data_IF_771214381857
#
_entry.id   IF_771214381857
#
_cell.length_a   1.000
_cell.length_b   1.000
_cell.length_c   1.000
_cell.angle_alpha   90.00
_cell.angle_beta   90.00
_cell.angle_gamma   90.00
#
_symmetry.space_group_name_H-M   'P 1'
#
loop_
_entity.id
_entity.type
_entity.pdbx_description
1 polymer ?
#
# COMPACT_ATOMS: atom_id res chain seq x y z
N UNK A 1 -3.61 5.56 -27.15
CA UNK A 1 -2.94 4.73 -27.13
C UNK A 1 -3.17 3.92 -25.75
N UNK A 2 -3.69 3.24 -25.14
CA UNK A 2 -3.79 2.57 -23.86
C UNK A 2 -2.88 2.05 -23.24
N UNK A 3 -1.58 2.58 -22.33
CA UNK A 3 -0.78 1.68 -22.12
C UNK A 3 -1.03 1.15 -20.60
N UNK A 4 -1.12 -0.11 -20.34
CA UNK A 4 -0.50 -1.04 -19.08
C UNK A 4 0.28 -0.78 -18.27
N UNK A 5 0.34 -0.31 -16.76
CA UNK A 5 1.39 -1.33 -15.92
C UNK A 5 2.26 -2.39 -16.49
N UNK A 6 3.21 -1.66 -16.56
CA UNK A 6 4.45 -3.28 -16.87
C UNK A 6 5.70 -3.58 -15.32
N UNK A 7 5.20 -2.40 -14.88
CA UNK A 7 6.29 -2.64 -13.46
C UNK A 7 5.87 -1.96 -12.78
N UNK A 8 6.30 -1.93 -11.54
CA UNK A 8 5.92 -1.25 -10.56
C UNK A 8 7.13 -1.28 -9.44
N UNK A 9 7.80 -0.08 -8.75
CA UNK A 9 9.00 0.30 -8.66
C UNK A 9 8.66 0.27 -6.86
N UNK A 10 8.11 -0.32 -5.72
CA UNK A 10 8.06 -0.17 -4.46
C UNK A 10 9.24 -0.53 -3.45
N UNK A 11 9.48 0.67 -3.10
CA UNK A 11 10.64 0.67 -2.02
C UNK A 11 10.50 0.47 -1.18
N UNK A 12 10.56 -0.06 0.10
CA UNK A 12 9.58 -0.13 1.44
C UNK A 12 11.04 0.85 2.21
N UNK A 13 10.62 1.37 3.31
CA UNK A 13 11.77 2.19 4.07
C UNK A 13 12.05 1.40 5.11
N UNK A 14 13.38 1.60 6.10
CA UNK A 14 13.75 0.06 7.22
C UNK A 14 12.65 0.35 7.91
N UNK A 15 12.96 -1.00 8.73
CA UNK A 15 11.69 -1.47 9.08
C UNK A 15 10.45 -2.06 8.51
N UNK A 16 10.50 -1.91 7.36
CA UNK A 16 9.58 -3.05 6.71
C UNK A 16 9.94 -4.14 5.97
N UNK A 17 9.34 -5.02 6.04
CA UNK A 17 9.64 -5.57 5.10
C UNK A 17 8.52 -6.05 3.85
N UNK A 18 9.07 -6.42 3.15
CA UNK A 18 8.16 -6.72 1.85
C UNK A 18 8.18 -7.71 0.91
N UNK A 19 7.19 -8.46 0.51
CA UNK A 19 6.93 -9.85 -0.44
C UNK A 19 5.86 -9.88 -1.70
N UNK A 20 6.53 -10.65 -2.32
CA UNK A 20 4.62 -11.25 -3.17
C UNK A 20 4.04 -12.02 -2.58
N UNK A 21 2.58 -12.04 -2.82
CA UNK A 21 1.55 -12.76 -1.95
C UNK A 21 2.51 -14.50 -2.76
N UNK A 22 2.02 -15.03 -1.57
CA UNK A 22 2.53 -16.45 -1.85
C UNK A 22 4.03 -16.97 -1.33
N UNK A 23 4.68 -16.02 -1.18
CA UNK A 23 6.19 -16.38 -1.03
C UNK A 23 6.88 -15.70 0.46
N UNK A 24 5.56 -15.75 1.60
CA UNK A 24 5.11 -15.34 2.94
C UNK A 24 6.59 -16.13 4.10
N UNK A 25 6.14 -17.09 3.69
CA UNK A 25 7.36 -18.14 4.22
C UNK A 25 9.01 -17.74 4.09
N UNK A 26 9.50 -17.51 2.59
CA UNK A 26 10.55 -17.23 2.80
C UNK A 26 11.05 -15.39 3.04
N UNK A 27 9.87 -14.89 3.27
CA UNK A 27 10.07 -13.26 3.51
C UNK A 27 10.60 -13.14 5.12
N UNK A 28 9.13 -13.86 5.49
CA UNK A 28 9.06 -14.02 7.18
C UNK A 28 9.91 -14.61 8.06
N UNK A 29 11.07 -15.78 7.15
CA UNK A 29 12.48 -15.86 7.66
C UNK A 29 13.64 -14.81 8.17
N UNK A 30 13.66 -14.12 6.56
CA UNK A 30 14.29 -13.31 6.72
C UNK A 30 13.99 -12.10 7.34
N UNK A 31 13.00 -11.75 7.46
CA UNK A 31 12.24 -10.20 8.05
C UNK A 31 12.75 -10.78 9.68
N UNK A 32 12.44 -12.13 9.87
CA UNK A 32 12.46 -12.26 11.61
C UNK A 32 13.90 -12.46 11.99
N UNK A 33 14.86 -12.21 11.29
CA UNK A 33 16.14 -12.27 11.43
C UNK A 33 17.05 -11.08 11.52
N UNK A 34 16.24 -9.68 10.53
CA UNK A 34 16.48 -8.77 10.47
C UNK A 34 16.11 -7.39 11.12
N UNK A 35 14.81 -7.96 11.60
CA UNK A 35 13.87 -6.68 12.05
C UNK A 35 13.30 -7.63 13.67
N UNK A 36 14.12 -8.11 14.18
CA UNK A 36 13.29 -8.82 15.51
C UNK A 36 14.79 -9.10 16.69
N UNK A 37 14.57 -9.02 17.74
CA UNK A 37 15.49 -8.92 18.95
C UNK A 37 15.12 -10.22 19.58
N UNK A 38 15.73 -11.52 18.94
CA UNK A 38 15.95 -12.34 19.48
C UNK A 38 14.64 -12.94 19.23
N UNK A 39 14.73 -14.65 19.93
CA UNK A 39 13.98 -16.07 19.17
C UNK A 39 12.81 -15.53 19.87
N UNK A 40 12.26 -14.96 21.00
CA UNK A 40 10.68 -15.08 21.25
C UNK A 40 9.90 -14.01 19.66
N UNK A 41 10.91 -12.73 19.86
CA UNK A 41 10.28 -11.73 18.55
C UNK A 41 10.51 -12.25 16.85
N UNK A 42 11.85 -12.86 16.72
CA UNK A 42 11.78 -13.54 15.71
C UNK A 42 10.64 -14.84 14.99
N UNK A 43 9.86 -15.95 16.73
CA UNK A 43 9.19 -16.65 16.30
C UNK A 43 7.78 -15.84 15.96
N UNK A 44 7.41 -14.82 16.80
CA UNK A 44 6.48 -14.40 16.68
C UNK A 44 6.11 -13.73 15.37
N UNK A 45 7.38 -12.42 14.66
CA UNK A 45 7.08 -11.73 13.50
C UNK A 45 6.83 -13.53 12.19
N UNK A 46 7.71 -14.07 12.05
CA UNK A 46 7.63 -15.15 11.60
C UNK A 46 6.08 -15.53 11.26
N UNK A 47 5.47 -15.88 12.85
CA UNK A 47 4.00 -16.30 12.70
C UNK A 47 3.33 -15.13 12.35
N UNK A 48 3.39 -14.08 12.33
CA UNK A 48 2.86 -12.90 12.10
C UNK A 48 2.84 -12.71 10.29
N UNK A 49 3.73 -12.84 9.84
CA UNK A 49 3.96 -12.95 8.39
C UNK A 49 3.49 -13.69 7.63
N UNK A 50 3.16 -14.82 7.55
CA UNK A 50 3.00 -16.34 7.33
C UNK A 50 0.74 -16.21 7.56
N UNK A 51 0.39 -15.53 8.31
CA UNK A 51 -0.69 -15.45 8.75
C UNK A 51 -1.42 -14.21 7.91
N UNK A 52 -1.04 -13.14 7.83
CA UNK A 52 -0.35 -12.14 6.54
C UNK A 52 -0.52 -12.78 5.18
N UNK A 53 0.39 -13.09 4.84
CA UNK A 53 0.30 -14.12 3.30
C UNK A 53 -0.72 -15.14 2.91
N UNK A 54 -1.10 -15.52 3.85
CA UNK A 54 -2.32 -16.90 3.72
C UNK A 54 -3.67 -15.88 3.89
N UNK A 55 -3.67 -14.59 4.47
CA UNK A 55 -4.92 -13.62 4.34
C UNK A 55 -5.55 -12.90 3.15
N UNK A 56 -3.75 -12.39 2.49
CA UNK A 56 -4.07 -12.00 1.33
C UNK A 56 -4.25 -12.82 -0.14
N UNK A 57 -3.57 -14.08 0.41
CA UNK A 57 -3.91 -15.37 -0.86
C UNK A 57 -5.45 -15.81 -1.08
N UNK A 58 -6.09 -15.95 0.29
CA UNK A 58 -7.49 -16.12 0.35
C UNK A 58 -8.57 -14.87 -0.21
N UNK A 59 -7.96 -13.69 -0.59
CA UNK A 59 -9.00 -12.60 -1.10
C UNK A 59 -8.93 -12.45 -2.67
N UNK A 60 -8.57 -13.18 -3.06
CA UNK A 60 -8.21 -13.02 -4.56
C UNK A 60 -8.17 -12.03 -5.45
N UNK A 61 -7.74 -10.95 -4.58
CA UNK A 61 -7.41 -9.63 -5.11
C UNK A 61 -5.96 -9.59 -6.07
N UNK A 62 -6.04 -8.78 -7.36
CA UNK A 62 -4.74 -8.41 -8.11
C UNK A 62 -3.55 -8.01 -6.97
N UNK A 63 -3.13 -8.66 -6.15
CA UNK A 63 -2.06 -8.16 -5.03
C UNK A 63 -0.73 -7.92 -5.93
N UNK A 64 0.00 -7.50 -6.17
CA UNK A 64 1.51 -7.46 -6.94
C UNK A 64 2.50 -7.31 -5.65
N UNK A 65 2.29 -6.77 -4.43
CA UNK A 65 3.14 -6.71 -3.62
C UNK A 65 2.28 -6.59 -1.93
N UNK A 66 3.10 -7.18 -0.78
CA UNK A 66 2.55 -7.22 0.11
C UNK A 66 3.56 -6.38 1.13
N UNK A 67 3.41 -6.03 2.26
CA UNK A 67 4.28 -5.53 3.49
C UNK A 67 4.02 -5.81 4.92
N UNK A 68 4.70 -5.40 5.63
CA UNK A 68 4.76 -5.43 7.46
C UNK A 68 5.23 -4.95 7.44
N UNK A 69 5.00 -3.86 8.82
CA UNK A 69 5.95 -2.65 9.36
C UNK A 69 6.33 -3.10 10.75
N UNK A 70 7.20 -3.23 11.01
CA UNK A 70 8.19 -3.47 12.08
C UNK A 70 8.49 -2.70 13.01
N UNK A 71 8.30 -1.62 13.77
CA UNK A 71 8.77 -0.35 13.92
C UNK A 71 10.30 -0.87 15.20
N UNK A 72 9.96 -1.65 15.78
CA UNK A 72 11.15 -1.76 16.67
C UNK A 72 11.59 -3.61 17.26
N UNK A 73 12.62 -4.13 17.60
CA UNK A 73 12.89 -5.34 17.67
C UNK A 73 11.78 -6.38 18.47
N UNK A 74 10.83 -5.91 18.76
CA UNK A 74 9.86 -6.78 19.62
C UNK A 74 8.95 -7.97 18.53
N UNK A 75 9.26 -7.80 17.39
CA UNK A 75 8.46 -8.94 16.65
C UNK A 75 7.22 -8.80 16.09
N UNK A 76 6.59 -7.35 16.47
CA UNK A 76 4.63 -6.69 16.69
C UNK A 76 5.11 -6.16 15.20
N UNK A 77 3.80 -6.15 14.26
CA UNK A 77 3.38 -6.26 13.09
C UNK A 77 2.30 -4.72 13.70
N UNK A 78 2.95 -3.91 13.07
CA UNK A 78 1.98 -2.34 13.80
C UNK A 78 1.44 -2.08 12.51
N UNK A 79 1.86 -2.35 11.26
CA UNK A 79 0.94 -1.93 10.17
C UNK A 79 1.02 -3.06 9.10
N UNK A 80 0.33 -3.18 8.28
CA UNK A 80 0.44 -3.48 6.80
C UNK A 80 -0.05 -2.97 5.92
N UNK A 81 0.78 -3.48 4.59
CA UNK A 81 0.89 -3.02 3.24
C UNK A 81 0.15 -3.69 2.35
N UNK A 82 -0.94 -3.01 1.21
CA UNK A 82 -1.33 -3.96 0.14
C UNK A 82 -1.42 -3.44 -0.89
N UNK A 83 -0.42 -3.76 -1.55
CA UNK A 83 -0.11 -3.32 -3.04
C UNK A 83 -1.00 -4.11 -4.15
N UNK A 84 -2.34 -3.11 -4.91
CA UNK A 84 -2.91 -3.69 -5.80
C UNK A 84 -2.95 -2.94 -7.46
N UNK A 85 -2.83 -4.11 -8.05
CA UNK A 85 -3.45 -3.24 -9.75
C UNK A 85 -4.78 -2.67 -9.98
N UNK A 86 -5.38 -1.93 -9.56
CA UNK A 86 -6.65 -1.61 -10.50
C UNK A 86 -7.22 -1.56 -11.95
N UNK A 87 -7.57 -2.77 -12.11
CA UNK A 87 -8.00 -2.85 -13.79
C UNK A 87 -8.50 -1.38 -14.51
N UNK A 88 -9.33 -1.09 -13.80
CA UNK A 88 -10.44 0.03 -14.28
C UNK A 88 -10.40 1.08 -13.48
N UNK A 89 -9.44 1.45 -13.74
CA UNK A 89 -8.87 3.03 -13.78
C UNK A 89 -9.95 4.02 -14.62
N UNK A 90 -10.58 5.54 -13.99
CA UNK A 90 -11.64 6.34 -14.95
C UNK A 90 -10.61 6.44 -16.34
N UNK A 91 -10.68 6.33 -17.70
CA UNK A 91 -10.34 7.37 -18.54
C UNK A 91 -10.34 8.77 -18.80
N UNK A 92 -9.02 9.07 -19.14
CA UNK A 92 -9.03 10.08 -19.47
C UNK A 92 -7.94 11.16 -18.82
N UNK A 93 -7.53 12.26 -18.97
CA UNK A 93 -6.73 13.08 -18.49
C UNK A 93 -7.10 13.24 -16.93
N UNK A 94 -8.50 13.15 -16.19
CA UNK A 94 -8.47 14.15 -15.12
C UNK A 94 -8.91 12.34 -13.98
N UNK A 95 -8.52 11.52 -14.66
CA UNK A 95 -9.08 9.87 -14.06
C UNK A 95 -8.23 10.03 -12.34
N UNK A 96 -7.94 10.88 -12.11
CA UNK A 96 -7.54 11.46 -10.68
C UNK A 96 -8.65 12.40 -9.79
N UNK A 97 -9.22 12.94 -10.28
CA UNK A 97 -10.27 13.59 -10.26
C UNK A 97 -11.68 12.96 -10.33
N UNK A 98 -11.92 12.68 -11.63
CA UNK A 98 -12.92 11.23 -11.34
C UNK A 98 -13.38 10.67 -10.83
N UNK A 99 -12.06 10.13 -10.27
CA UNK A 99 -11.98 9.24 -8.51
C UNK A 99 -12.38 9.41 -7.86
N UNK A 100 -11.72 10.79 -7.22
CA UNK A 100 -11.91 11.50 -5.89
C UNK A 100 -13.21 11.72 -6.15
N UNK A 101 -14.48 12.23 -7.17
CA UNK A 101 -15.40 12.17 -7.14
C UNK A 101 -16.27 11.48 -6.67
N UNK A 102 -15.82 10.04 -7.26
CA UNK A 102 -16.50 8.88 -6.57
C UNK A 102 -15.82 8.52 -5.30
N UNK A 103 -15.00 8.59 -4.84
CA UNK A 103 -14.93 8.56 -3.42
C UNK A 103 -15.64 9.71 -2.71
N UNK A 104 -15.74 10.59 -2.84
CA UNK A 104 -16.59 11.57 -1.86
C UNK A 104 -17.71 11.57 -1.88
N UNK A 105 -18.22 11.10 -3.29
CA UNK A 105 -19.85 10.46 -3.19
C UNK A 105 -20.29 8.85 -2.09
N UNK A 106 -19.50 8.42 -2.29
CA UNK A 106 -18.63 7.35 -1.42
C UNK A 106 -18.76 7.41 0.27
N UNK A 107 -17.93 8.53 0.52
CA UNK A 107 -17.71 8.93 1.92
C UNK A 107 -18.98 9.94 1.80
N UNK A 108 -20.00 10.62 1.45
CA UNK A 108 -20.56 11.58 2.03
C UNK A 108 -22.10 10.64 2.07
N UNK A 109 -22.19 9.10 1.61
CA UNK A 109 -23.61 8.19 1.74
C UNK A 109 -23.15 7.32 2.64
N UNK A 110 -21.88 7.25 2.73
CA UNK A 110 -21.12 6.30 4.51
C UNK A 110 -21.64 7.36 5.56
N UNK A 111 -21.64 8.68 5.44
CA UNK A 111 -21.66 9.06 6.73
C UNK A 111 -22.73 9.43 6.94
N UNK A 112 -24.29 9.11 6.27
CA UNK A 112 -25.62 9.18 6.02
C UNK A 112 -25.77 8.00 7.16
N UNK A 113 -25.28 6.95 6.91
CA UNK A 113 -25.70 5.27 7.37
C UNK A 113 -24.94 4.63 8.20
N UNK A 114 -23.65 5.34 8.20
CA UNK A 114 -22.54 4.39 9.21
C UNK A 114 -22.45 4.99 10.67
N UNK A 115 -23.35 3.94 11.36
CA UNK A 115 -23.35 4.43 13.13
C UNK A 115 -21.65 4.45 13.68
N UNK A 116 -20.59 3.99 13.18
CA UNK A 116 -19.16 3.60 13.33
C UNK A 116 -17.94 4.12 12.40
N UNK A 117 -18.35 5.13 11.48
CA UNK A 117 -17.01 5.90 11.13
C UNK A 117 -16.45 6.89 11.63
N UNK A 118 -15.47 6.87 12.18
CA UNK A 118 -15.07 8.15 13.67
C UNK A 118 -14.45 9.41 12.55
N UNK A 119 -13.68 8.93 11.01
CA UNK A 119 -12.88 9.65 10.35
C UNK A 119 -12.99 9.30 9.01
N UNK A 120 -13.50 9.85 7.77
CA UNK A 120 -13.03 9.21 6.33
C UNK A 120 -13.36 10.89 5.91
N UNK A 121 -11.95 11.09 4.82
CA UNK A 121 -11.92 12.11 3.81
C UNK A 121 -11.05 11.01 2.77
N UNK A 122 -10.98 12.48 2.08
CA UNK A 122 -10.09 12.02 0.60
C UNK A 122 -9.72 13.56 -0.13
N UNK A 123 -8.31 13.05 -0.88
CA UNK A 123 -7.69 14.53 -1.31
C UNK A 123 -7.11 13.85 -3.06
N UNK A 124 -6.75 14.88 -3.24
CA UNK A 124 -5.74 15.23 -4.21
C UNK A 124 -4.29 15.18 -3.89
N UNK A 125 -3.07 14.38 -4.48
CA UNK A 125 -1.78 14.83 -4.09
C UNK A 125 -0.91 14.51 -5.52
N UNK A 126 0.19 15.50 -5.92
CA UNK A 126 0.73 14.79 -6.95
C UNK A 126 2.12 14.06 -6.11
N UNK A 127 2.66 12.93 -7.13
CA UNK A 127 3.48 12.13 -7.14
C UNK A 127 4.22 11.50 -8.08
N UNK A 128 5.88 11.33 -8.08
CA UNK A 128 6.45 11.08 -9.15
C UNK A 128 5.70 10.27 -10.41
N UNK A 129 4.76 9.26 -9.46
CA UNK A 129 4.13 8.09 -10.54
C UNK A 129 2.78 8.86 -10.83
N UNK A 130 2.16 9.72 -11.00
CA UNK A 130 1.39 10.85 -11.13
C UNK A 130 0.44 11.25 -10.22
N UNK A 131 -0.89 11.36 -10.54
CA UNK A 131 -1.56 11.81 -9.56
C UNK A 131 -2.20 10.84 -8.55
N UNK A 132 -1.95 11.64 -7.49
CA UNK A 132 -3.00 10.32 -6.17
C UNK A 132 -4.17 10.38 -5.73
N UNK A 133 -4.94 9.63 -5.70
CA UNK A 133 -6.22 9.94 -4.30
C UNK A 133 -5.62 9.54 -3.35
N UNK A 134 -5.61 9.84 -1.99
CA UNK A 134 -5.00 10.14 -0.76
C UNK A 134 -6.81 9.96 0.07
N UNK A 135 -6.84 8.79 0.38
CA UNK A 135 -8.31 8.40 1.09
C UNK A 135 -7.57 8.32 2.58
N UNK A 136 -7.82 8.88 3.45
CA UNK A 136 -7.53 8.22 5.16
C UNK A 136 -9.14 8.00 5.60
N UNK A 137 -8.99 6.80 6.15
CA UNK A 137 -10.42 6.20 6.98
C UNK A 137 -10.04 5.53 8.23
N UNK A 138 -10.55 5.60 9.50
CA UNK A 138 -10.94 5.16 10.73
C UNK A 138 -12.30 4.35 10.86
N UNK A 139 -12.69 3.06 11.04
CA UNK A 139 -13.42 2.37 11.74
C UNK A 139 -13.43 2.28 13.61
N UNK A 140 -14.08 2.72 14.02
CA UNK A 140 -13.85 3.61 15.73
C UNK A 140 -12.86 3.56 15.88
N UNK A 141 -12.59 3.34 16.83
CA UNK A 141 -11.23 2.79 17.65
C UNK A 141 -10.32 1.69 17.38
N UNK A 142 -10.38 0.93 16.64
CA UNK A 142 -9.70 -0.76 15.77
C UNK A 142 -9.28 -0.38 14.79
N UNK A 143 -9.74 0.15 13.68
CA UNK A 143 -9.08 -0.22 12.71
C UNK A 143 -8.57 1.25 12.04
N UNK A 144 -7.72 1.64 10.88
CA UNK A 144 -7.14 2.79 10.48
C UNK A 144 -6.61 2.70 9.32
N UNK A 145 -6.92 3.38 8.05
CA UNK A 145 -5.98 3.18 7.17
C UNK A 145 -6.11 4.32 6.52
N UNK A 146 -4.93 4.06 5.56
CA UNK A 146 -4.32 5.07 4.67
C UNK A 146 -4.47 4.42 3.08
N UNK A 147 -4.90 4.94 2.18
CA UNK A 147 -4.97 4.48 1.14
C UNK A 147 -4.58 5.56 -0.33
N UNK A 148 -3.74 5.20 -0.74
CA UNK A 148 -2.92 6.13 -2.18
C UNK A 148 -3.19 5.03 -3.44
N UNK A 149 -4.72 6.18 -3.93
CA UNK A 149 -4.59 4.88 -5.67
C UNK A 149 -3.97 5.95 -6.29
N UNK A 150 -3.25 5.60 -7.26
CA UNK A 150 -2.23 6.43 -7.99
C UNK A 150 -2.61 6.10 -9.17
N UNK A 151 -2.91 7.39 -10.18
CA UNK A 151 -2.90 7.26 -11.74
C UNK A 151 -1.70 7.78 -12.40
N UNK A 152 -1.13 6.87 -13.06
CA UNK A 152 0.17 6.98 -13.81
C UNK A 152 -0.43 7.97 -15.28
N UNK A 153 0.31 8.65 -16.24
CA UNK A 153 -0.29 9.44 -17.11
C UNK A 153 -0.11 8.21 -18.08
N UNK A 154 -1.48 8.60 -18.91
CA UNK A 154 -1.67 7.46 -19.90
C UNK A 154 -2.10 6.22 -19.52
N UNK A 155 -1.93 5.56 -18.46
CA UNK A 155 -1.86 4.25 -18.52
C UNK A 155 -4.08 4.33 -18.52
N UNK A 156 -4.07 3.11 -18.32
CA UNK A 156 -5.85 2.70 -18.19
C UNK A 156 -6.14 1.68 -16.76
N UNK A 157 -4.76 1.44 -15.65
CA UNK A 157 -4.42 0.67 -14.75
C UNK A 157 -4.05 2.08 -13.84
N UNK A 158 -4.37 1.61 -12.58
CA UNK A 158 -3.93 2.55 -11.56
C UNK A 158 -3.23 1.38 -10.85
N UNK A 159 -2.45 2.21 -9.26
CA UNK A 159 -2.11 1.17 -8.62
C UNK A 159 -2.49 1.88 -7.17
N UNK A 160 -2.97 0.67 -6.74
CA UNK A 160 -3.39 1.15 -5.02
C UNK A 160 -2.77 0.78 -3.97
N UNK A 161 -2.08 1.29 -3.02
CA UNK A 161 -1.29 1.06 -1.93
C UNK A 161 -2.04 1.58 -0.52
N UNK A 162 -2.84 0.34 -0.02
CA UNK A 162 -3.65 0.48 1.16
C UNK A 162 -2.46 0.06 2.29
N UNK A 163 -2.63 0.86 3.18
CA UNK A 163 -1.99 1.00 4.71
C UNK A 163 -2.93 0.62 5.79
N UNK A 164 -2.99 -0.49 6.51
CA UNK A 164 -4.03 -0.75 7.54
C UNK A 164 -3.26 -0.98 9.09
N UNK A 165 -3.61 -0.56 10.26
CA UNK A 165 -2.91 -0.58 11.45
C UNK A 165 -4.00 -0.43 12.33
N UNK A 166 -4.29 -1.72 13.56
CA UNK A 166 -4.58 -1.74 14.23
C UNK A 166 -4.30 -0.98 15.84
N UNK A 167 -3.72 -0.17 15.57
CA UNK A 167 -2.59 0.43 17.00
C UNK A 167 -3.30 1.77 17.08
N UNK A 168 -4.09 2.73 17.20
CA UNK A 168 -4.69 4.01 17.26
C UNK A 168 -3.67 4.82 17.71
N UNK A 169 -2.53 4.17 18.65
CA UNK A 169 -1.15 5.58 18.88
C UNK A 169 -0.32 5.91 18.17
N UNK A 170 -0.24 4.44 16.79
CA UNK A 170 0.80 4.23 15.36
C UNK A 170 -0.08 5.02 14.46
N UNK A 171 -1.21 5.57 14.85
CA UNK A 171 -1.86 5.87 13.04
C UNK A 171 -0.99 7.09 12.44
N UNK A 172 -0.41 7.70 13.02
CA UNK A 172 0.23 9.26 12.67
C UNK A 172 1.47 8.59 12.00
N UNK A 173 2.53 7.82 12.57
CA UNK A 173 3.54 7.07 12.21
C UNK A 173 3.34 5.88 10.72
N UNK A 174 1.96 5.85 10.73
CA UNK A 174 1.24 5.12 9.67
C UNK A 174 1.18 5.70 8.57
N UNK A 175 0.87 7.00 8.62
CA UNK A 175 0.45 7.78 7.93
C UNK A 175 1.29 8.25 7.35
N UNK A 176 3.02 8.73 8.06
CA UNK A 176 4.16 9.51 7.66
C UNK A 176 4.60 8.30 7.00
N UNK A 177 4.90 6.81 7.27
CA UNK A 177 5.50 6.05 6.44
C UNK A 177 4.78 5.73 4.75
N UNK A 178 3.14 6.03 5.19
CA UNK A 178 2.39 5.78 3.79
C UNK A 178 2.87 7.16 2.59
N UNK A 179 2.87 8.47 3.35
CA UNK A 179 3.18 9.09 2.19
C UNK A 179 5.00 8.87 1.81
N UNK A 180 6.09 8.57 2.90
CA UNK A 180 6.86 8.12 2.34
C UNK A 180 7.03 7.42 1.47
N UNK A 181 6.53 6.16 1.16
CA UNK A 181 6.22 5.15 0.60
C UNK A 181 5.63 5.30 -0.68
N UNK A 182 4.36 6.04 -0.64
CA UNK A 182 3.98 6.71 -1.36
C UNK A 182 4.73 7.79 -2.78
N UNK A 183 5.37 8.70 -2.29
CA UNK A 183 6.27 9.91 -2.76
C UNK A 183 7.22 8.71 -3.60
N UNK A 184 7.49 7.46 -3.42
CA UNK A 184 8.88 6.63 -3.35
C UNK A 184 8.25 6.33 -4.70
N UNK A 185 7.22 5.96 -5.00
CA UNK A 185 6.18 4.85 -5.80
C UNK A 185 6.78 5.04 -7.09
N UNK A 186 7.64 4.20 -8.07
CA UNK A 186 7.81 4.14 -9.26
C UNK A 186 7.10 3.47 -10.22
N UNK A 187 6.45 4.10 -11.28
CA UNK A 187 5.88 2.97 -12.65
C UNK A 187 6.15 3.06 -13.55
N UNK A 188 6.30 1.95 -14.45
CA UNK A 188 6.58 1.85 -16.17
C UNK A 188 5.72 1.22 -16.75
N UNK A 189 4.96 1.92 -17.47
CA UNK A 189 3.93 1.58 -18.92
C UNK A 189 4.63 0.51 -19.73
N UNK A 190 3.60 -0.31 -20.24
CA UNK A 190 3.49 -0.79 -21.36
C UNK A 190 3.87 -0.08 -23.15
N UNK A 191 5.37 -0.38 -23.36
CA UNK A 191 5.46 0.36 -24.77
C UNK A 191 5.75 1.78 -24.76
N UNK A 192 6.55 2.27 -22.95
CA UNK A 192 7.25 3.11 -22.37
C UNK A 192 8.67 3.15 -22.97
N UNK A 193 9.86 3.93 -23.04
CA UNK A 193 11.09 4.32 -22.60
C UNK A 193 11.54 3.38 -21.32
N UNK A 194 12.26 2.46 -21.03
CA UNK A 194 12.85 1.50 -20.10
C UNK A 194 13.85 2.27 -19.95
N UNK A 195 13.66 3.25 -18.45
CA UNK A 195 14.35 4.37 -17.83
C UNK A 195 15.73 3.14 -17.49
N UNK A 196 16.83 3.30 -17.96
CA UNK A 196 17.80 2.36 -17.36
C UNK A 196 18.01 2.34 -15.98
N UNK A 197 18.02 0.94 -15.19
CA UNK A 197 18.40 0.90 -14.29
C UNK A 197 19.75 1.10 -13.87
N UNK A 198 19.85 2.26 -12.82
CA UNK A 198 21.44 2.78 -12.24
C UNK A 198 22.40 2.05 -11.87
N UNK A 199 22.18 0.41 -11.79
CA UNK A 199 23.46 -0.47 -11.71
C UNK A 199 23.48 -1.41 -12.57
N UNK A 200 24.18 -1.08 -13.31
CA UNK A 200 25.21 -1.70 -14.20
C UNK A 200 25.90 -0.84 -14.75
N UNK A 201 27.10 -0.13 -13.89
CA UNK A 201 28.33 0.21 -14.54
C UNK A 201 28.85 0.42 -12.99
N UNK A 202 30.17 0.38 -13.19
CA UNK A 202 31.15 -0.13 -12.32
C UNK A 202 31.31 -0.96 -10.72
#
# INVERSE_FOLDING_TARGET
MNRQIARIDLRLPDRWCGWRPGEGLRAARQAAADLASGPVAENRLRSALEAIDRAVLAQNSRHVRVGAWVPDGSGDVAAGLACELLAEAPDGPDAAEAYLGRVQRKIYRSRRTATRVTYHTAGLREVAAGRAVVTLRSHGVVRHEVIWTVFPPGSVEAVELRFDTRSTPRYQDVMDEAELIGERLGVALTGGPVAPSPHLLA
#
